data_IF_140960359871
#
_entry.id   IF_140960359871
#
_cell.length_a   1.000
_cell.length_b   1.000
_cell.length_c   1.000
_cell.angle_alpha   90.00
_cell.angle_beta   90.00
_cell.angle_gamma   90.00
#
_symmetry.space_group_name_H-M   'P 1'
#
loop_
_entity.id
_entity.type
_entity.pdbx_description
1 polymer ?
#
# COMPACT_ATOMS: atom_id res chain seq x y z
N UNK A 1 -14.49 -3.18 20.75
CA UNK A 1 -14.12 -4.59 20.31
C UNK A 1 -12.61 -3.59 19.81
N UNK A 2 -11.69 -4.58 21.25
CA UNK A 2 -10.58 -2.94 21.53
C UNK A 2 -9.16 -4.28 20.76
N UNK A 3 -8.85 -3.83 20.10
CA UNK A 3 -7.30 -4.15 19.09
C UNK A 3 -6.12 -4.59 20.49
N UNK A 4 -5.58 -5.58 20.23
CA UNK A 4 -4.69 -6.51 20.63
C UNK A 4 -3.17 -5.74 20.44
N UNK A 5 -2.66 -5.26 21.46
CA UNK A 5 -1.14 -4.53 21.81
C UNK A 5 -0.30 -5.28 21.91
N UNK A 6 0.84 -5.84 21.83
CA UNK A 6 2.03 -6.37 21.96
C UNK A 6 3.63 -5.08 21.88
N UNK A 7 4.54 -5.82 22.68
CA UNK A 7 6.03 -5.01 22.68
C UNK A 7 7.08 -6.22 22.95
N UNK A 8 7.93 -5.44 22.25
CA UNK A 8 9.18 -6.45 21.81
C UNK A 8 10.47 -5.70 21.75
N UNK A 9 11.38 -5.44 22.67
CA UNK A 9 12.21 -4.80 22.87
C UNK A 9 11.98 -3.41 22.79
N UNK A 10 12.37 -2.42 21.81
CA UNK A 10 11.78 -1.06 22.16
C UNK A 10 10.89 -0.71 20.31
N UNK A 11 9.66 -1.79 20.34
CA UNK A 11 9.18 -1.46 19.41
C UNK A 11 7.81 -2.47 19.95
N UNK A 12 6.34 -1.28 19.83
CA UNK A 12 5.23 -1.50 20.51
C UNK A 12 4.62 -1.66 19.05
N UNK A 13 3.21 -2.78 19.17
CA UNK A 13 2.38 -3.02 17.61
C UNK A 13 1.24 -2.92 18.53
N UNK A 14 -0.21 -2.86 17.46
CA UNK A 14 -1.24 -2.89 17.83
C UNK A 14 -2.03 -3.46 16.57
N UNK A 15 -2.70 -4.21 16.99
CA UNK A 15 -3.26 -5.34 15.47
C UNK A 15 -4.85 -5.02 15.57
N UNK A 16 -5.31 -5.00 14.54
CA UNK A 16 -7.28 -4.48 14.48
C UNK A 16 -7.60 -6.05 15.11
N UNK A 17 -8.92 -6.58 15.09
CA UNK A 17 -9.22 -7.71 15.66
C UNK A 17 -9.08 -8.93 14.76
N UNK A 18 -8.82 -8.87 13.40
CA UNK A 18 -8.18 -10.06 12.91
C UNK A 18 -7.10 -10.18 12.61
N UNK A 19 -6.05 -9.26 13.92
CA UNK A 19 -4.84 -9.70 13.81
C UNK A 19 -3.94 -8.95 12.45
N UNK A 20 -4.25 -8.38 11.81
CA UNK A 20 -3.14 -7.32 11.45
C UNK A 20 -2.80 -6.20 11.75
N UNK A 21 -1.36 -6.39 11.81
CA UNK A 21 -0.50 -5.24 12.39
C UNK A 21 -1.43 -3.62 11.55
N UNK A 22 -1.84 -2.52 12.38
CA UNK A 22 -2.39 -1.91 12.28
C UNK A 22 -1.89 -0.36 12.16
N UNK A 23 -0.87 -0.45 13.79
CA UNK A 23 0.59 0.47 14.12
C UNK A 23 1.74 -0.20 14.25
N UNK A 24 2.75 0.47 13.88
CA UNK A 24 3.97 -0.07 14.61
C UNK A 24 5.05 1.00 15.46
N UNK A 25 5.08 1.56 16.64
CA UNK A 25 6.27 2.15 17.18
C UNK A 25 7.68 1.31 16.88
N UNK A 26 8.46 2.72 16.78
CA UNK A 26 10.13 2.09 16.58
C UNK A 26 10.92 3.26 17.36
N UNK A 27 10.78 2.13 18.89
CA UNK A 27 11.75 3.56 19.65
C UNK A 27 10.45 4.89 20.01
N UNK A 28 11.31 6.06 20.02
CA UNK A 28 10.25 7.45 20.34
C UNK A 28 10.05 8.38 19.09
N UNK A 29 11.04 7.51 17.82
CA UNK A 29 10.66 8.60 16.39
C UNK A 29 10.09 7.96 15.47
N UNK A 30 9.93 6.71 15.44
CA UNK A 30 8.93 6.38 14.20
C UNK A 30 7.94 5.86 14.08
N UNK A 31 7.05 6.34 13.60
CA UNK A 31 5.77 5.38 13.67
C UNK A 31 5.11 4.80 12.07
N UNK A 32 4.96 3.76 12.27
CA UNK A 32 4.15 2.76 11.06
C UNK A 32 2.75 2.87 11.00
N UNK A 33 2.18 3.10 9.74
CA UNK A 33 0.54 2.83 9.80
C UNK A 33 0.31 2.28 8.72
N UNK A 34 -0.71 0.94 9.04
CA UNK A 34 -1.02 0.22 7.96
C UNK A 34 -2.53 -0.09 8.05
N UNK A 35 -3.39 -0.23 6.50
CA UNK A 35 -4.51 -0.72 6.15
C UNK A 35 -4.81 -1.27 5.43
N UNK A 36 -5.43 -2.14 5.94
CA UNK A 36 -6.26 -3.22 4.83
C UNK A 36 -8.10 -3.10 4.60
N UNK A 37 -7.85 -3.83 2.96
CA UNK A 37 -8.78 -4.22 2.49
C UNK A 37 -9.77 -5.26 3.26
N UNK A 38 -11.31 -5.14 2.84
CA UNK A 38 -11.68 -6.93 3.20
C UNK A 38 -11.54 -8.25 3.10
N UNK A 39 -10.61 -8.12 2.05
CA UNK A 39 -10.00 -9.67 1.91
C UNK A 39 -8.47 -10.00 2.67
N UNK A 40 -8.82 -8.64 3.59
CA UNK A 40 -7.06 -9.15 4.73
C UNK A 40 -6.09 -8.56 3.60
N UNK A 41 -6.10 -7.93 2.99
CA UNK A 41 -4.62 -6.99 2.06
C UNK A 41 -4.55 -5.91 2.44
N UNK A 42 -2.84 -5.85 2.66
CA UNK A 42 -2.22 -4.45 2.97
C UNK A 42 -2.60 -3.63 1.50
N UNK A 43 -3.51 -2.17 1.64
CA UNK A 43 -3.76 -1.61 0.42
C UNK A 43 -3.21 -0.20 0.72
N UNK A 44 -2.64 0.28 2.02
CA UNK A 44 -1.70 1.38 2.35
C UNK A 44 -1.25 1.30 3.71
N UNK A 45 0.32 1.73 3.38
CA UNK A 45 0.94 2.17 4.57
C UNK A 45 1.86 3.39 4.54
N UNK A 46 1.98 3.96 5.82
CA UNK A 46 2.81 5.65 5.90
C UNK A 46 3.42 5.27 7.07
N UNK A 47 4.98 5.85 7.07
CA UNK A 47 5.88 5.83 7.58
C UNK A 47 5.62 7.68 8.31
N UNK A 48 6.02 7.49 9.34
CA UNK A 48 6.21 9.05 10.31
C UNK A 48 7.65 8.55 11.11
N UNK A 49 8.39 9.63 10.55
CA UNK A 49 9.82 9.91 11.05
C UNK A 49 9.94 11.04 12.11
N UNK A 50 10.09 11.00 13.62
CA UNK A 50 9.92 13.17 14.10
C UNK A 50 8.47 13.30 14.03
N UNK A 51 8.43 14.29 13.23
CA UNK A 51 6.88 14.73 13.07
C UNK A 51 6.83 14.86 11.07
N UNK A 52 7.48 14.11 10.38
CA UNK A 52 7.07 14.27 8.94
C UNK A 52 7.23 12.89 8.41
N UNK A 53 6.28 12.74 7.10
CA UNK A 53 6.00 11.82 6.52
C UNK A 53 7.21 10.92 6.16
N UNK A 54 7.84 10.24 6.02
CA UNK A 54 9.32 9.82 5.55
C UNK A 54 8.79 8.82 4.82
N UNK A 55 7.61 8.33 4.52
CA UNK A 55 7.45 7.16 3.21
C UNK A 55 6.00 6.84 3.00
N UNK A 56 4.77 6.90 2.06
CA UNK A 56 3.64 6.56 1.81
C UNK A 56 3.76 5.63 0.97
N UNK A 57 2.98 4.40 0.61
CA UNK A 57 2.97 2.92 0.18
C UNK A 57 1.65 2.94 0.10
N UNK A 58 1.17 2.54 -1.72
CA UNK A 58 -0.74 2.71 -1.37
C UNK A 58 -0.09 1.03 -2.98
N UNK A 59 -0.90 0.11 -2.91
CA UNK A 59 -1.01 -1.10 -3.49
C UNK A 59 -2.31 -1.44 -4.06
N UNK A 60 -2.62 -1.89 -4.76
CA UNK A 60 -3.44 -2.76 -5.62
C UNK A 60 -3.72 -4.11 -6.12
N UNK A 61 -4.57 -4.78 -6.00
CA UNK A 61 -4.25 -6.35 -6.16
C UNK A 61 -5.98 -6.68 -6.95
N UNK A 62 -5.44 -7.47 -8.29
CA UNK A 62 -7.00 -8.25 -8.64
C UNK A 62 -7.86 -9.34 -7.66
N UNK A 63 -8.79 -9.67 -7.99
CA UNK A 63 -9.45 -10.88 -7.74
C UNK A 63 -9.23 -12.25 -7.22
N UNK A 64 -7.55 -12.62 -7.49
CA UNK A 64 -7.17 -13.32 -7.23
C UNK A 64 -6.26 -13.04 -6.32
N UNK A 65 -5.70 -11.82 -5.91
CA UNK A 65 -4.73 -11.60 -4.81
C UNK A 65 -3.66 -10.94 -4.86
N UNK A 66 -3.24 -11.07 -6.47
CA UNK A 66 -2.04 -10.67 -6.70
C UNK A 66 -2.12 -9.29 -7.15
N UNK A 67 -0.75 -8.79 -6.46
CA UNK A 67 -1.03 -7.02 -6.76
C UNK A 67 -0.48 -7.16 -8.04
N UNK A 68 -1.04 -5.81 -8.66
CA UNK A 68 -1.45 -5.27 -9.74
C UNK A 68 -0.70 -4.03 -10.22
N UNK A 69 -0.82 -3.32 -8.40
CA UNK A 69 0.19 -2.32 -8.28
C UNK A 69 0.57 -1.32 -7.42
N UNK A 70 1.53 -0.49 -7.37
CA UNK A 70 2.41 0.05 -5.79
C UNK A 70 2.37 1.17 -6.71
N UNK A 71 1.90 2.23 -5.54
CA UNK A 71 2.39 3.70 -5.56
C UNK A 71 3.21 3.99 -4.53
N UNK A 72 4.71 4.32 -4.32
CA UNK A 72 5.42 4.52 -3.11
C UNK A 72 5.82 5.81 -3.19
N UNK A 73 5.69 6.64 -2.13
CA UNK A 73 6.24 7.81 -2.18
C UNK A 73 7.26 8.08 -1.08
N UNK A 74 8.79 8.58 -1.16
CA UNK A 74 9.79 8.35 0.03
C UNK A 74 10.53 9.17 0.19
N UNK A 75 11.13 10.29 0.69
CA UNK A 75 11.66 11.72 0.60
C UNK A 75 11.31 12.70 -0.69
N UNK A 76 9.70 12.79 -1.09
CA UNK A 76 9.58 13.41 -1.88
C UNK A 76 9.81 12.93 -2.99
N UNK A 77 10.32 11.50 -3.55
CA UNK A 77 10.43 10.49 -5.13
C UNK A 77 8.96 9.71 -4.62
N UNK A 78 8.58 10.02 -5.56
CA UNK A 78 7.51 9.26 -5.90
C UNK A 78 8.32 7.88 -7.45
N UNK A 79 7.40 6.68 -6.68
CA UNK A 79 7.86 5.46 -7.56
C UNK A 79 6.43 4.78 -7.91
N UNK A 80 6.38 4.62 -9.21
CA UNK A 80 5.09 3.95 -9.89
C UNK A 80 5.64 2.42 -10.34
N UNK A 81 4.78 1.46 -9.86
CA UNK A 81 4.68 0.23 -10.47
C UNK A 81 3.42 -0.75 -10.95
N UNK A 82 3.61 -1.18 -12.15
CA UNK A 82 2.76 -1.99 -12.65
C UNK A 82 3.25 -3.28 -12.71
N UNK A 83 2.11 -4.53 -13.03
CA UNK A 83 2.64 -5.92 -12.61
C UNK A 83 1.70 -6.85 -13.56
N UNK A 84 2.04 -8.14 -14.53
CA UNK A 84 1.25 -8.31 -15.38
C UNK A 84 1.63 -9.98 -14.71
N UNK A 85 0.45 -10.33 -15.10
CA UNK A 85 0.15 -11.94 -14.81
C UNK A 85 -0.19 -12.69 -15.95
N UNK A 86 0.43 -14.17 -16.09
CA UNK A 86 -0.37 -15.09 -16.41
C UNK A 86 -0.70 -15.86 -15.74
N UNK A 87 -1.74 -16.81 -15.45
CA UNK A 87 -2.07 -17.35 -14.05
C UNK A 87 -0.98 -16.96 -13.02
N UNK A 88 -0.44 -17.94 -12.34
CA UNK A 88 0.60 -17.97 -10.64
C UNK A 88 1.79 -16.94 -11.74
N UNK A 89 2.31 -16.61 -12.78
CA UNK A 89 3.69 -16.30 -13.34
C UNK A 89 3.65 -15.00 -13.16
N UNK A 90 4.09 -14.09 -12.50
CA UNK A 90 4.43 -12.99 -12.85
C UNK A 90 5.28 -12.80 -14.38
N UNK A 91 4.69 -12.04 -15.20
CA UNK A 91 5.39 -11.85 -16.51
C UNK A 91 6.62 -10.58 -16.80
N UNK A 92 5.72 -9.21 -16.47
CA UNK A 92 6.46 -8.11 -16.17
C UNK A 92 6.37 -7.09 -14.69
N UNK A 93 7.84 -6.56 -14.76
CA UNK A 93 6.68 -5.01 -14.27
C UNK A 93 7.33 -3.89 -15.29
N UNK A 94 6.30 -2.91 -14.91
CA UNK A 94 6.32 -1.58 -15.33
C UNK A 94 6.72 -0.37 -14.78
N UNK A 95 7.27 0.40 -14.74
CA UNK A 95 7.87 1.48 -14.33
C UNK A 95 7.36 2.98 -15.53
N UNK A 96 6.59 3.56 -15.14
CA UNK A 96 6.09 4.88 -15.68
C UNK A 96 7.08 5.17 -17.03
N UNK A 97 8.43 5.49 -16.31
CA UNK A 97 9.43 5.54 -17.12
C UNK A 97 9.68 4.97 -18.46
N UNK A 98 8.98 4.16 -18.48
CA UNK A 98 8.97 3.02 -19.74
C UNK A 98 7.96 2.94 -20.38
N UNK A 99 6.36 3.65 -20.13
CA UNK A 99 5.23 2.97 -20.34
C UNK A 99 4.28 4.31 -20.51
N UNK A 100 4.96 5.55 -21.33
CA UNK A 100 4.39 6.58 -21.38
C UNK A 100 3.24 6.26 -22.06
N UNK A 101 1.99 5.24 -22.47
CA UNK A 101 0.91 4.63 -23.10
C UNK A 101 -0.43 4.30 -22.83
N UNK A 102 -0.09 4.41 -21.61
CA UNK A 102 -1.70 3.36 -20.79
C UNK A 102 -2.36 4.56 -19.86
N UNK A 103 -1.90 5.86 -19.94
CA UNK A 103 -2.60 7.22 -18.86
C UNK A 103 -3.84 7.09 -19.74
N UNK A 104 -4.36 6.65 -20.80
CA UNK A 104 -5.78 7.32 -21.37
C UNK A 104 -7.23 6.17 -20.92
N UNK A 105 -7.00 5.27 -20.85
CA UNK A 105 -7.95 3.85 -20.29
C UNK A 105 -8.44 4.11 -18.79
N UNK A 106 -8.30 4.54 -17.80
CA UNK A 106 -8.87 4.54 -16.51
C UNK A 106 -9.12 5.83 -16.41
N UNK A 107 -8.64 7.46 -16.79
CA UNK A 107 -9.36 8.40 -16.25
C UNK A 107 -10.33 8.53 -17.25
N UNK A 108 -10.87 7.85 -18.09
CA UNK A 108 -11.86 7.85 -19.51
C UNK A 108 -13.73 7.00 -19.02
N UNK A 109 -13.19 6.38 -17.85
CA UNK A 109 -14.32 5.35 -17.31
C UNK A 109 -15.20 5.79 -16.10
N UNK A 110 -14.76 6.82 -15.19
CA UNK A 110 -14.95 7.62 -14.55
C UNK A 110 -16.28 8.81 -14.88
N UNK A 111 -17.15 9.25 -15.82
CA UNK A 111 -17.43 9.86 -16.46
C UNK A 111 -19.06 10.24 -16.96
N UNK A 112 -19.43 8.97 -17.61
CA UNK A 112 -20.80 8.71 -18.21
C UNK A 112 -21.25 6.74 -17.16
N UNK A 113 -21.42 7.44 -16.58
CA UNK A 113 -22.91 6.91 -16.14
C UNK A 113 -23.85 7.44 -14.39
N UNK A 114 -24.03 8.50 -14.61
CA UNK A 114 -25.58 8.93 -13.70
C UNK A 114 -26.88 9.67 -15.07
N UNK A 115 -27.60 9.03 -15.70
CA UNK A 115 -28.50 9.38 -16.29
C UNK A 115 -29.66 9.58 -14.87
#
# INVERSE_FOLDING_TARGET
MGGVSASHGNNEYRYDPWGNLIEKRSGQRQVQYFRYDRENRLVWSQTIVGAQVHSEGRYQYDSLGRRIGKTSEQDGRLEEKRFLWQGLRMLQELTPERDSLWNFTFAGLAQRASS
#
